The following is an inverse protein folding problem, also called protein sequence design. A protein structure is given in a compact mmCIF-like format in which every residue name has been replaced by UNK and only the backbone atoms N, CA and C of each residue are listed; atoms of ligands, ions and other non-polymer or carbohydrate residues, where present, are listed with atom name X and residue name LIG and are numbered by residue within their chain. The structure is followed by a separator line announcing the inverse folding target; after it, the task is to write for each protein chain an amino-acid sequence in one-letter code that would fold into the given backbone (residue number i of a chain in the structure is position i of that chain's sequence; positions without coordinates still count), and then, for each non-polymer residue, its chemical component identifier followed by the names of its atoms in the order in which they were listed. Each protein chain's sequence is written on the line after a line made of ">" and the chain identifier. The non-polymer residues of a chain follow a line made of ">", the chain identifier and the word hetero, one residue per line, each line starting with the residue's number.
data_IF_315142499531
#
_entry.id   IF_315142499531
#
_cell.length_a   1.000
_cell.length_b   1.000
_cell.length_c   1.000
_cell.angle_alpha   90.00
_cell.angle_beta   90.00
_cell.angle_gamma   90.00
#
_symmetry.space_group_name_H-M   'P 1'
#
loop_
_entity.id
_entity.type
_entity.pdbx_description
1 polymer ?
#
# COMPACT_ATOMS: atom_id res chain seq x y z
N UNK A 1 -10.27 6.38 7.30
CA UNK A 1 -8.81 6.13 7.10
C UNK A 1 -8.41 5.80 5.92
N UNK A 2 -7.57 6.46 4.91
CA UNK A 2 -6.99 5.77 4.19
C UNK A 2 -5.89 4.98 4.18
N UNK A 3 -6.07 3.95 3.34
CA UNK A 3 -5.16 3.23 2.86
C UNK A 3 -3.79 3.51 2.18
N UNK A 4 -2.57 3.54 2.56
CA UNK A 4 -1.37 4.47 1.38
C UNK A 4 -0.56 3.44 1.09
N UNK A 5 -0.46 2.45 1.36
CA UNK A 5 0.37 0.69 0.64
C UNK A 5 -0.33 -0.43 1.08
N UNK A 6 0.13 -1.42 0.61
CA UNK A 6 0.18 -2.90 0.87
C UNK A 6 1.05 -3.39 0.27
N UNK A 7 1.33 -4.75 1.85
CA UNK A 7 2.49 -5.54 0.87
C UNK A 7 2.13 -6.75 1.09
N UNK A 8 1.45 -7.71 0.20
CA UNK A 8 1.16 -9.26 0.61
C UNK A 8 2.00 -10.12 0.67
N UNK A 9 2.88 -10.76 1.44
CA UNK A 9 3.10 -11.64 1.48
C UNK A 9 2.37 -13.36 1.67
N UNK A 10 2.41 -14.40 1.16
CA UNK A 10 2.13 -15.25 0.95
C UNK A 10 0.22 -15.51 1.21
N UNK A 11 0.16 -14.71 0.32
CA UNK A 11 -1.55 -14.40 0.37
C UNK A 11 -2.25 -14.77 -0.61
N UNK A 12 -2.89 -15.95 -1.13
CA UNK A 12 -3.49 -16.64 -2.21
C UNK A 12 -2.46 -16.65 -3.44
N UNK A 13 -2.39 -15.63 -4.23
CA UNK A 13 -1.76 -15.98 -5.71
C UNK A 13 -0.78 -15.33 -5.05
N UNK A 14 -0.49 -13.87 -3.97
CA UNK A 14 0.12 -13.34 -4.02
C UNK A 14 1.64 -13.75 -3.40
N UNK A 15 2.55 -14.71 -4.02
CA UNK A 15 3.50 -15.31 -3.28
C UNK A 15 4.93 -14.66 -3.33
N UNK A 16 5.18 -13.93 -4.16
CA UNK A 16 6.24 -12.79 -4.48
C UNK A 16 6.00 -11.45 -3.96
N UNK A 17 5.56 -11.24 -2.88
CA UNK A 17 5.26 -10.38 -2.32
C UNK A 17 5.05 -8.56 -2.45
N UNK A 18 4.31 -8.42 -3.14
CA UNK A 18 3.88 -7.56 -3.88
C UNK A 18 3.72 -6.26 -2.91
N UNK A 19 4.17 -5.04 -3.64
CA UNK A 19 3.93 -3.57 -2.80
C UNK A 19 2.88 -3.36 -3.64
N UNK A 20 1.76 -2.70 -3.46
CA UNK A 20 0.87 -1.79 -4.08
C UNK A 20 0.90 -0.49 -3.40
N UNK A 21 1.22 0.30 -3.79
CA UNK A 21 1.70 1.76 -3.26
C UNK A 21 0.18 2.53 -3.82
N UNK A 22 -0.18 2.96 -3.56
CA UNK A 22 -2.04 4.45 -3.13
C UNK A 22 -1.57 5.45 -3.09
N UNK A 23 -0.26 6.09 -2.75
CA UNK A 23 -0.28 7.37 -3.09
C UNK A 23 -0.29 7.95 -4.26
N UNK A 24 -0.21 9.83 -4.00
CA UNK A 24 0.06 9.67 -5.39
C UNK A 24 1.67 10.53 -5.09
N UNK A 25 2.28 10.24 -6.35
CA UNK A 25 3.79 10.47 -6.20
C UNK A 25 4.06 12.00 -5.64
N UNK A 26 3.65 12.81 -5.83
CA UNK A 26 3.91 14.34 -5.82
C UNK A 26 3.66 14.83 -4.43
N UNK A 27 2.42 14.40 -4.27
CA UNK A 27 1.66 14.88 -2.37
C UNK A 27 2.07 14.01 -1.75
N UNK A 28 2.27 12.59 -1.71
CA UNK A 28 2.53 11.24 -0.64
C UNK A 28 1.38 11.15 -0.01
N UNK A 29 -0.17 11.61 -0.58
CA UNK A 29 -1.27 11.21 -0.03
C UNK A 29 -2.04 10.42 -0.30
N UNK A 30 -2.47 9.31 0.17
CA UNK A 30 -3.72 8.41 -0.50
C UNK A 30 -4.64 8.97 -1.12
N UNK A 31 -4.38 8.26 -2.74
CA UNK A 31 -5.41 8.55 -3.93
C UNK A 31 -6.99 8.66 -3.30
N UNK A 32 -8.19 9.24 -4.06
CA UNK A 32 -9.41 9.22 -3.11
C UNK A 32 -10.19 8.16 -4.21
N UNK A 33 -9.41 8.30 -5.31
CA UNK A 33 -9.67 6.87 -6.61
C UNK A 33 -9.01 6.31 -6.83
N UNK A 34 -8.96 4.80 -6.83
CA UNK A 34 -8.30 3.26 -7.04
C UNK A 34 -8.79 2.56 -8.00
N UNK A 35 -8.27 2.12 -9.46
CA UNK A 35 -9.17 1.02 -10.11
C UNK A 35 -8.21 0.11 -10.71
N UNK A 36 -8.87 -1.00 -10.23
CA UNK A 36 -7.90 -2.53 -10.57
C UNK A 36 -8.56 -3.22 -11.51
N UNK A 37 -7.23 -3.29 -12.51
CA UNK A 37 -7.77 -3.19 -13.88
C UNK A 37 -6.59 -4.67 -13.92
N UNK A 38 -7.15 -6.48 -14.42
CA UNK A 38 -6.49 -7.15 -15.08
C UNK A 38 -7.37 -7.90 -15.33
N UNK A 39 -6.86 -9.52 -15.42
CA UNK A 39 -7.87 -10.74 -16.44
C UNK A 39 -7.90 -11.34 -14.92
N UNK A 40 -9.46 -11.97 -15.30
CA UNK A 40 -9.99 -13.29 -13.73
C UNK A 40 -8.65 -13.77 -13.57
N UNK A 41 -8.85 -13.84 -12.01
CA UNK A 41 -7.75 -14.44 -11.64
C UNK A 41 -6.12 -13.93 -11.52
N UNK A 42 -6.34 -12.87 -11.81
CA UNK A 42 -5.39 -11.86 -11.70
C UNK A 42 -4.72 -11.51 -10.12
N UNK A 43 -6.17 -11.41 -8.97
CA UNK A 43 -6.11 -11.13 -8.06
C UNK A 43 -7.17 -9.85 -7.14
N UNK A 44 -7.63 -9.59 -8.02
CA UNK A 44 -8.18 -8.47 -7.63
C UNK A 44 -9.56 -8.58 -6.35
N UNK A 45 -10.01 -9.56 -6.48
CA UNK A 45 -10.61 -9.94 -5.24
C UNK A 45 -10.23 -10.31 -3.74
N UNK A 46 -8.88 -11.17 -4.54
CA UNK A 46 -8.11 -11.28 -3.04
C UNK A 46 -7.31 -10.25 -3.00
N UNK A 47 -6.77 -8.97 -3.13
CA UNK A 47 -6.43 -7.83 -2.95
C UNK A 47 -7.53 -6.91 -2.31
N UNK A 48 -8.79 -6.75 -2.51
CA UNK A 48 -9.75 -6.12 -1.91
C UNK A 48 -10.17 -7.10 -0.17
N UNK A 49 -10.14 -8.59 -0.40
CA UNK A 49 -10.40 -8.82 0.98
C UNK A 49 -9.13 -9.10 2.04
N UNK A 50 -7.50 -8.76 1.38
CA UNK A 50 -6.80 -8.51 2.23
C UNK A 50 -6.82 -7.18 2.83
N UNK A 51 -7.34 -6.04 2.44
CA UNK A 51 -7.73 -4.81 2.66
C UNK A 51 -8.82 -4.81 3.47
N UNK A 52 -9.94 -5.16 3.13
CA UNK A 52 -10.82 -5.60 4.45
C UNK A 52 -10.62 -6.31 5.86
N UNK A 53 -9.81 -7.47 5.61
CA UNK A 53 -9.63 -8.09 6.92
C UNK A 53 -8.50 -7.85 7.75
N UNK A 54 -7.73 -6.45 7.47
CA UNK A 54 -7.23 -5.60 7.67
C UNK A 54 -5.73 -6.16 8.25
N UNK A 55 -5.52 -7.76 7.50
CA UNK A 55 -4.28 -8.37 7.43
C UNK A 55 -2.97 -7.66 6.37
N UNK A 56 -3.08 -6.09 6.20
CA UNK A 56 -2.04 -5.41 5.84
C UNK A 56 -0.46 -5.68 6.94
N UNK A 57 0.11 -6.47 6.84
CA UNK A 57 1.11 -6.83 7.80
C UNK A 57 2.15 -5.43 7.14
N UNK A 58 2.10 -4.62 7.99
CA UNK A 58 3.28 -3.34 8.35
C UNK A 58 4.65 -3.53 7.91
N UNK A 59 5.03 -3.27 7.03
CA UNK A 59 6.60 -2.76 7.00
C UNK A 59 6.14 -2.10 5.80
N UNK A 60 6.66 -0.80 5.99
CA UNK A 60 8.08 0.00 5.93
C UNK A 60 7.45 1.09 7.41
N UNK A 61 8.17 1.53 8.19
CA UNK A 61 7.89 2.88 8.76
C UNK A 61 9.69 3.25 8.38
N UNK A 62 9.98 4.36 7.76
CA UNK A 62 10.89 5.34 8.15
C UNK A 62 11.41 6.33 6.79
N UNK A 63 10.29 6.92 6.65
CA UNK A 63 10.76 8.46 5.99
C UNK A 63 11.17 9.07 7.62
N UNK A 64 11.52 9.13 8.39
CA UNK A 64 12.36 10.08 9.70
C UNK A 64 12.79 11.21 8.68
N UNK A 65 11.67 11.93 8.12
CA UNK A 65 12.04 13.26 7.68
C UNK A 65 12.72 13.91 8.74
N UNK A 66 13.88 14.03 9.56
CA UNK A 66 14.48 14.64 9.93
C UNK A 66 14.37 16.20 10.25
N UNK A 67 13.22 16.96 9.52
CA UNK A 67 13.17 18.30 9.82
C UNK A 67 13.93 18.81 11.38
N UNK A 68 15.53 18.79 11.15
CA UNK A 68 16.27 19.65 11.70
C UNK A 68 16.06 20.96 10.99
N UNK A 69 14.99 21.85 11.91
CA UNK A 69 14.80 23.24 11.93
C UNK A 69 15.94 24.03 12.23
N UNK A 70 16.38 24.85 11.16
CA UNK A 70 17.35 26.37 11.97
C UNK A 70 17.88 26.46 13.57
N UNK A 71 18.43 26.56 13.61
CA UNK A 71 19.68 26.96 14.61
C UNK A 71 20.92 27.80 14.04
N UNK A 72 21.23 29.13 14.09
CA UNK A 72 22.45 29.80 13.85
C UNK A 72 23.05 29.53 14.55
#
# INVERSE_FOLDING_TARGET
>A
MKIQSLQLKYFKKFRSSPLFDFTDPETGLARDIIVLIGMNGAGKTSLLQAIASGTALRAIAATLGTATGHAL
#
